data_IF_291120007227
#
_entry.id   IF_291120007227
#
_cell.length_a   1.000
_cell.length_b   1.000
_cell.length_c   1.000
_cell.angle_alpha   90.00
_cell.angle_beta   90.00
_cell.angle_gamma   90.00
#
_symmetry.space_group_name_H-M   'P 1'
#
loop_
_entity.id
_entity.type
_entity.pdbx_description
1 polymer ?
#
# COMPACT_ATOMS: atom_id res chain seq x y z
N UNK A 1 58.05 22.92 31.69
CA UNK A 1 57.24 23.16 30.46
C UNK A 1 56.61 22.35 30.57
N UNK A 2 55.69 21.90 30.21
CA UNK A 2 54.76 20.50 29.96
C UNK A 2 53.81 20.55 29.32
N UNK A 3 53.69 19.99 27.97
CA UNK A 3 53.12 20.54 27.00
C UNK A 3 51.48 19.55 27.29
N UNK A 4 50.55 19.69 27.19
CA UNK A 4 49.48 18.98 27.45
C UNK A 4 49.21 18.64 26.04
N UNK A 5 49.23 17.61 25.61
CA UNK A 5 48.49 16.58 24.01
C UNK A 5 47.19 16.50 24.43
N UNK A 6 46.14 17.39 23.13
CA UNK A 6 44.80 17.26 23.78
C UNK A 6 44.25 15.96 22.21
N UNK A 7 44.26 15.02 22.96
CA UNK A 7 43.66 14.21 21.77
C UNK A 7 42.26 14.53 21.71
N UNK A 8 41.81 15.12 20.73
CA UNK A 8 40.27 15.03 19.97
C UNK A 8 39.71 13.54 19.34
N UNK A 9 38.74 13.17 20.18
CA UNK A 9 38.27 11.61 19.85
C UNK A 9 37.06 12.40 18.59
N UNK A 10 37.29 11.63 16.99
CA UNK A 10 36.50 12.34 16.50
C UNK A 10 35.47 10.84 16.08
N UNK A 11 34.08 11.52 16.85
CA UNK A 11 32.89 10.18 16.38
C UNK A 11 32.42 10.51 15.43
N UNK A 12 32.32 9.33 14.67
CA UNK A 12 31.55 8.73 13.27
C UNK A 12 30.12 8.35 13.55
N UNK A 13 29.80 8.98 13.66
CA UNK A 13 27.88 8.93 13.26
C UNK A 13 27.94 8.47 12.09
N UNK A 14 27.39 7.01 11.99
CA UNK A 14 26.97 6.16 10.62
C UNK A 14 25.57 6.94 10.44
N UNK A 15 25.44 7.17 9.41
CA UNK A 15 23.64 7.07 9.46
C UNK A 15 22.62 5.62 8.85
N UNK A 16 22.14 5.46 10.23
CA UNK A 16 21.30 4.17 9.93
C UNK A 16 20.62 5.03 8.76
N UNK A 17 20.53 3.97 7.92
CA UNK A 17 19.15 3.83 6.95
C UNK A 17 18.06 3.27 7.22
N UNK A 18 17.08 3.89 7.74
CA UNK A 18 15.47 3.00 8.22
C UNK A 18 15.40 2.71 6.28
N UNK A 19 15.40 1.04 6.60
CA UNK A 19 14.04 0.89 5.56
C UNK A 19 13.06 0.49 5.90
N UNK A 20 12.26 1.88 5.04
CA UNK A 20 11.01 1.12 5.62
C UNK A 20 10.56 0.22 5.17
N UNK A 21 10.62 -0.87 5.34
CA UNK A 21 9.22 -2.39 5.22
C UNK A 21 8.34 -1.73 5.12
N UNK A 22 7.52 -1.42 3.88
CA UNK A 22 6.81 -1.38 3.80
C UNK A 22 5.76 -2.33 4.29
N UNK A 23 5.09 -2.29 5.28
CA UNK A 23 4.06 -3.41 5.82
C UNK A 23 2.94 -2.92 5.12
N UNK A 24 2.07 -3.98 4.19
CA UNK A 24 0.91 -3.27 3.33
C UNK A 24 0.26 -3.36 4.93
N UNK A 25 -0.19 -2.65 5.51
CA UNK A 25 -1.20 -2.76 6.46
C UNK A 25 -2.53 -2.88 6.27
N UNK A 26 -3.01 -4.43 7.25
CA UNK A 26 -4.41 -4.59 7.17
C UNK A 26 -5.49 -3.39 6.69
N UNK A 27 -5.93 -3.43 5.15
CA UNK A 27 -6.44 -2.31 4.96
C UNK A 27 -8.16 -2.87 5.74
N UNK A 28 -8.47 -1.53 6.07
CA UNK A 28 -9.87 -1.69 6.73
C UNK A 28 -10.70 -0.91 5.48
N UNK A 29 -12.03 -1.92 5.07
CA UNK A 29 -12.89 -1.47 4.04
C UNK A 29 -13.46 0.08 3.98
N UNK A 30 -13.87 0.84 3.75
CA UNK A 30 -14.35 1.79 3.84
C UNK A 30 -13.35 2.96 4.30
N UNK A 31 -12.01 2.98 4.46
CA UNK A 31 -11.27 3.64 4.71
C UNK A 31 -10.22 3.64 4.38
N UNK A 32 -10.00 5.02 3.57
CA UNK A 32 -8.40 5.55 2.67
C UNK A 32 -7.83 5.79 3.61
N UNK A 33 -6.70 6.27 3.29
CA UNK A 33 -5.51 6.92 3.67
C UNK A 33 -4.97 8.19 2.54
N UNK A 34 -5.07 9.70 3.60
CA UNK A 34 -4.95 10.65 2.78
C UNK A 34 -3.58 11.21 3.61
N UNK A 35 -2.48 11.57 3.23
CA UNK A 35 -1.29 12.35 3.84
C UNK A 35 -1.05 13.29 2.89
N UNK A 36 -0.97 14.61 3.57
CA UNK A 36 -1.06 15.75 2.95
C UNK A 36 0.28 16.40 3.65
N UNK A 37 1.28 16.93 2.82
CA UNK A 37 2.39 17.45 3.40
C UNK A 37 2.42 19.70 2.68
N UNK A 38 2.54 20.42 3.30
CA UNK A 38 2.03 21.59 2.82
C UNK A 38 3.39 22.47 3.35
N UNK A 39 4.27 23.13 2.38
CA UNK A 39 5.36 23.49 2.49
C UNK A 39 5.56 24.47 1.02
N UNK A 40 5.13 25.80 1.55
CA UNK A 40 4.59 27.05 0.84
C UNK A 40 5.86 26.73 -0.23
N UNK A 41 5.51 27.26 -1.72
CA UNK A 41 4.21 27.28 -2.17
C UNK A 41 3.80 25.88 -2.50
N UNK A 42 4.53 24.69 -1.97
CA UNK A 42 4.08 23.27 -3.10
C UNK A 42 3.15 22.74 -1.54
N UNK A 43 2.21 21.98 -2.10
CA UNK A 43 1.61 20.88 -1.45
C UNK A 43 1.42 19.96 -2.07
N UNK A 44 2.39 18.63 -1.37
CA UNK A 44 1.86 17.07 -1.47
C UNK A 44 0.86 16.12 -0.92
N UNK A 45 0.38 15.61 -1.76
CA UNK A 45 -0.84 14.70 -1.26
C UNK A 45 -0.30 13.16 -1.47
N UNK A 46 -0.63 12.11 -0.54
CA UNK A 46 -0.46 10.47 -0.94
C UNK A 46 -1.67 10.33 -0.38
N UNK A 47 -2.23 9.57 -1.64
CA UNK A 47 -3.80 8.86 -1.32
C UNK A 47 -3.71 7.38 -1.52
N UNK A 48 -4.11 6.74 -0.18
CA UNK A 48 -4.23 5.24 -0.65
C UNK A 48 -5.98 4.66 -0.56
N UNK A 49 -6.44 3.96 -1.48
CA UNK A 49 -7.81 3.23 -1.07
C UNK A 49 -7.45 2.14 -0.92
N UNK A 50 -8.58 1.19 -0.57
CA UNK A 50 -8.31 -0.14 -0.99
C UNK A 50 -9.34 -0.32 -2.67
N UNK A 51 -9.76 -1.38 -2.77
CA UNK A 51 -10.07 -1.50 -4.16
C UNK A 51 -11.60 -1.44 -4.20
N UNK A 52 -11.89 -2.20 -3.22
CA UNK A 52 -13.14 -2.64 -3.01
C UNK A 52 -14.25 -1.20 -2.66
N UNK A 53 -13.39 0.04 -2.14
CA UNK A 53 -13.90 1.08 -1.98
C UNK A 53 -13.98 2.27 -3.18
N UNK A 54 -13.01 1.37 -4.21
CA UNK A 54 -12.93 2.65 -5.33
C UNK A 54 -13.73 2.08 -6.76
N UNK A 55 -13.44 0.76 -6.94
CA UNK A 55 -14.43 -0.28 -7.66
C UNK A 55 -15.07 -1.09 -7.15
N UNK A 56 -15.36 -1.41 -6.13
CA UNK A 56 -16.10 -2.43 -5.67
C UNK A 56 -15.82 -4.08 -5.25
N UNK A 57 -14.57 -3.75 -5.67
CA UNK A 57 -13.82 -5.43 -5.86
C UNK A 57 -12.29 -5.15 -5.55
N UNK A 58 -11.75 -6.45 -4.92
CA UNK A 58 -10.44 -6.56 -4.38
C UNK A 58 -9.90 -7.45 -5.49
N UNK A 59 -10.20 -8.41 -6.30
CA UNK A 59 -9.69 -9.27 -6.81
C UNK A 59 -9.66 -9.36 -7.97
N UNK A 60 -8.32 -10.11 -8.64
CA UNK A 60 -7.49 -9.31 -9.91
C UNK A 60 -8.27 -9.36 -10.91
N UNK A 61 -8.85 -8.40 -11.56
CA UNK A 61 -9.68 -7.73 -12.45
C UNK A 61 -9.47 -9.21 -13.99
N UNK A 62 -10.59 -10.14 -14.32
CA UNK A 62 -10.15 -10.70 -15.65
C UNK A 62 -11.46 -10.24 -16.59
N UNK A 63 -12.03 -9.30 -16.00
CA UNK A 63 -13.79 -9.31 -17.65
C UNK A 63 -13.45 -7.73 -18.19
N UNK A 64 -13.65 -7.49 -19.36
CA UNK A 64 -13.70 -6.38 -19.86
C UNK A 64 -14.36 -5.50 -19.02
N UNK A 65 -15.51 -5.42 -18.08
CA UNK A 65 -16.13 -4.79 -17.15
C UNK A 65 -15.61 -4.11 -16.00
N UNK A 66 -14.67 -5.32 -15.42
CA UNK A 66 -13.86 -4.88 -14.10
C UNK A 66 -12.77 -4.34 -15.03
N UNK A 67 -11.89 -4.07 -15.77
CA UNK A 67 -11.04 -3.53 -16.58
C UNK A 67 -11.32 -2.08 -16.96
N UNK A 68 -12.56 -2.27 -17.44
CA UNK A 68 -13.04 -0.97 -17.54
C UNK A 68 -13.55 0.25 -16.58
N UNK A 69 -13.74 -0.63 -15.23
CA UNK A 69 -14.07 0.41 -14.10
C UNK A 69 -12.78 0.52 -13.24
N UNK A 70 -11.68 0.32 -13.59
CA UNK A 70 -10.43 0.30 -13.06
C UNK A 70 -9.79 1.29 -13.78
N UNK A 71 -10.09 1.22 -14.91
CA UNK A 71 -9.39 2.62 -16.16
C UNK A 71 -10.35 3.86 -15.93
N UNK A 72 -11.81 3.41 -15.25
CA UNK A 72 -12.28 4.71 -15.06
C UNK A 72 -12.19 5.37 -13.59
N UNK A 73 -11.61 5.26 -12.51
CA UNK A 73 -11.40 5.12 -11.67
C UNK A 73 -10.11 5.65 -11.66
N UNK A 74 -8.52 5.22 -12.36
CA UNK A 74 -7.59 5.55 -12.14
C UNK A 74 -7.59 7.07 -12.78
N UNK A 75 -8.74 7.01 -14.24
CA UNK A 75 -8.84 8.52 -14.56
C UNK A 75 -9.35 9.29 -13.61
N UNK A 76 -10.55 9.28 -12.79
CA UNK A 76 -11.34 9.59 -11.49
C UNK A 76 -9.80 10.19 -10.64
N UNK A 77 -8.96 9.70 -10.39
CA UNK A 77 -8.23 9.93 -9.25
C UNK A 77 -6.96 10.76 -9.89
N UNK A 78 -6.70 10.69 -11.52
CA UNK A 78 -5.95 11.97 -11.74
C UNK A 78 -6.32 13.22 -11.94
N UNK A 79 -7.59 14.00 -11.72
CA UNK A 79 -8.00 14.93 -11.42
C UNK A 79 -7.82 14.89 -9.81
N UNK A 80 -7.27 15.56 -9.10
CA UNK A 80 -7.05 15.73 -7.18
C UNK A 80 -7.87 17.09 -7.02
N UNK A 81 -8.18 17.77 -7.94
CA UNK A 81 -8.63 18.92 -7.49
C UNK A 81 -10.14 18.94 -7.62
N UNK A 82 -10.56 17.62 -8.67
CA UNK A 82 -11.98 17.69 -8.52
C UNK A 82 -12.29 16.65 -7.29
N UNK A 83 -11.66 15.51 -6.59
CA UNK A 83 -11.60 14.91 -5.57
C UNK A 83 -11.83 15.59 -4.26
N UNK A 84 -10.47 16.32 -4.16
CA UNK A 84 -10.11 17.39 -3.00
C UNK A 84 -10.27 18.62 -3.10
N UNK A 85 -11.44 19.36 -2.79
CA UNK A 85 -11.89 20.70 -3.77
C UNK A 85 -10.69 21.50 -2.76
N UNK A 86 -10.12 21.97 -3.40
CA UNK A 86 -9.49 23.55 -2.35
C UNK A 86 -10.12 24.86 -2.61
N UNK A 87 -9.73 25.81 -1.83
CA UNK A 87 -10.43 27.91 -2.32
C UNK A 87 -9.85 27.98 -3.12
N UNK A 88 -10.55 28.50 -3.85
CA UNK A 88 -10.06 29.20 -5.58
C UNK A 88 -9.22 30.07 -4.67
N UNK A 89 -9.26 30.85 -4.06
CA UNK A 89 -8.50 31.90 -3.68
C UNK A 89 -7.06 31.49 -3.14
N UNK A 90 -6.62 30.41 -3.49
CA UNK A 90 -5.29 29.63 -2.83
C UNK A 90 -4.90 29.73 -4.25
N UNK A 91 -5.46 29.65 -5.47
CA UNK A 91 -4.91 29.44 -6.56
C UNK A 91 -3.91 28.03 -6.95
N UNK A 92 -4.01 26.80 -6.41
CA UNK A 92 -3.61 25.52 -6.49
C UNK A 92 -3.94 25.35 -8.17
N UNK A 93 -2.74 24.75 -8.41
CA UNK A 93 -2.48 23.95 -9.88
C UNK A 93 -1.54 22.92 -9.73
N UNK A 94 -2.03 21.90 -10.24
CA UNK A 94 -1.75 20.51 -10.28
C UNK A 94 0.07 20.67 -11.06
N UNK A 95 0.91 20.21 -11.08
CA UNK A 95 2.60 20.24 -11.28
C UNK A 95 2.11 18.45 -11.48
N UNK A 96 2.22 17.63 -10.96
CA UNK A 96 2.71 16.16 -10.96
C UNK A 96 1.18 15.54 -10.26
N UNK A 97 1.09 14.10 -11.56
CA UNK A 97 0.11 13.17 -10.82
C UNK A 97 0.70 12.05 -11.02
N UNK A 98 1.02 11.10 -10.22
CA UNK A 98 0.78 9.51 -10.58
C UNK A 98 -0.41 8.79 -9.80
N UNK A 99 -0.28 8.10 -10.00
CA UNK A 99 -1.85 6.45 -10.12
C UNK A 99 -1.77 5.36 -10.75
N UNK A 100 -1.67 4.84 -9.27
CA UNK A 100 -1.38 3.14 -10.05
C UNK A 100 -2.21 2.40 -9.28
N UNK A 101 -2.42 1.14 -9.58
CA UNK A 101 -2.86 -0.08 -9.26
C UNK A 101 -2.21 -1.19 -8.48
N UNK A 102 -1.81 -0.97 -7.26
CA UNK A 102 -0.92 -2.01 -6.93
C UNK A 102 -1.72 -3.78 -6.27
N UNK A 103 -1.32 -4.27 -6.16
CA UNK A 103 -1.94 -5.39 -6.04
C UNK A 103 -0.45 -6.67 -5.19
N UNK A 104 -1.32 -7.60 -4.50
CA UNK A 104 -0.36 -8.27 -3.70
C UNK A 104 0.47 -9.32 -4.68
N UNK A 105 -0.55 -9.78 -5.86
CA UNK A 105 0.80 -10.55 -6.46
C UNK A 105 1.56 -9.74 -7.17
N UNK A 106 2.26 -8.61 -6.78
CA UNK A 106 3.11 -7.63 -7.73
C UNK A 106 4.56 -8.08 -6.56
N UNK A 107 4.56 -8.03 -5.95
CA UNK A 107 5.66 -8.52 -4.68
C UNK A 107 6.06 -9.97 -4.30
N UNK A 108 5.46 -11.08 -5.52
CA UNK A 108 6.29 -12.15 -5.44
C UNK A 108 6.80 -12.68 -6.45
N UNK A 109 7.20 -11.63 -7.51
CA UNK A 109 7.86 -12.18 -8.54
C UNK A 109 9.75 -11.79 -8.28
N UNK A 110 9.91 -11.64 -7.35
CA UNK A 110 11.28 -11.49 -6.99
C UNK A 110 12.17 -12.72 -6.18
N UNK A 111 11.61 -13.49 -6.44
CA UNK A 111 12.34 -15.04 -5.61
C UNK A 111 13.42 -15.05 -6.64
N UNK A 112 14.55 -14.59 -6.88
CA UNK A 112 15.77 -15.09 -7.62
C UNK A 112 16.28 -16.40 -7.58
N UNK A 113 15.82 -16.98 -9.05
CA UNK A 113 16.31 -18.21 -9.78
C UNK A 113 17.53 -18.97 -9.23
N UNK A 114 17.58 -19.48 -8.00
CA UNK A 114 18.97 -20.09 -7.11
C UNK A 114 19.12 -21.37 -8.40
N UNK A 115 19.13 -21.05 -9.60
CA UNK A 115 20.26 -22.49 -10.12
C UNK A 115 21.36 -22.98 -9.63
N UNK A 116 21.15 -23.86 -8.71
CA UNK A 116 22.60 -24.76 -9.01
C UNK A 116 23.05 -25.54 -7.82
N UNK A 117 22.40 -26.73 -7.76
CA UNK A 117 23.05 -27.96 -6.63
C UNK A 117 23.18 -29.38 -7.83
N UNK A 118 24.25 -29.54 -8.57
CA UNK A 118 24.34 -30.71 -8.99
C UNK A 118 24.81 -31.50 -7.94
N UNK A 119 24.37 -33.18 -8.32
CA UNK A 119 25.16 -33.75 -8.69
C UNK A 119 25.61 -34.60 -7.02
N UNK A 120 25.10 -35.58 -6.40
CA UNK A 120 24.55 -36.78 -5.35
C UNK A 120 25.12 -38.22 -6.30
N UNK A 121 26.39 -38.25 -6.09
CA UNK A 121 26.75 -39.52 -7.03
C UNK A 121 26.19 -40.47 -6.09
N UNK A 122 25.61 -41.59 -6.75
CA UNK A 122 25.02 -43.29 -6.45
C UNK A 122 26.20 -43.35 -5.85
N UNK A 123 26.10 -44.23 -4.50
CA UNK A 123 27.02 -45.28 -4.05
C UNK A 123 25.93 -46.50 -3.95
N UNK A 124 25.59 -47.44 -3.70
CA UNK A 124 24.95 -49.07 -3.81
C UNK A 124 25.32 -49.26 -2.99
N UNK A 125 23.89 -49.90 -1.86
CA UNK A 125 24.49 -50.60 -1.13
C UNK A 125 23.25 -52.26 -1.41
N UNK A 126 23.58 -53.07 -1.66
CA UNK A 126 23.23 -54.41 -1.68
C UNK A 126 22.85 -55.21 -0.62
N UNK A 127 21.63 -55.63 -0.51
CA UNK A 127 20.98 -56.78 -0.19
C UNK A 127 20.81 -56.92 1.60
N UNK A 128 19.67 -57.16 2.48
CA UNK A 128 19.39 -58.14 3.22
C UNK A 128 17.87 -58.69 2.64
N UNK A 129 17.77 -60.22 2.90
CA UNK A 129 16.53 -60.80 3.04
C UNK A 129 15.79 -60.55 3.71
N UNK A 130 14.67 -60.89 3.70
CA UNK A 130 13.85 -62.19 4.10
C UNK A 130 13.12 -61.57 5.68
N UNK A 131 11.93 -60.93 5.81
CA UNK A 131 10.95 -61.68 6.66
C UNK A 131 9.43 -60.98 6.04
N UNK A 132 9.06 -62.41 6.14
CA UNK A 132 7.25 -62.78 6.39
C UNK A 132 6.63 -62.22 7.70
N UNK A 133 5.66 -61.57 7.69
CA UNK A 133 4.91 -61.60 8.55
C UNK A 133 3.60 -61.03 7.80
N UNK A 134 2.82 -61.98 8.10
CA UNK A 134 1.25 -61.78 7.30
C UNK A 134 0.39 -60.98 8.69
N UNK A 135 0.59 -59.48 8.06
CA UNK A 135 -0.33 -58.96 9.02
C UNK A 135 -1.89 -58.46 8.17
N UNK A 136 -3.34 -59.07 8.21
CA UNK A 136 -4.31 -58.75 7.54
C UNK A 136 -4.54 -57.23 8.23
N UNK A 137 -4.81 -56.35 7.44
CA UNK A 137 -5.28 -55.36 7.75
C UNK A 137 -6.60 -55.06 6.94
N UNK A 138 -7.80 -55.45 7.32
CA UNK A 138 -8.84 -54.40 6.82
C UNK A 138 -8.30 -53.28 6.83
N UNK A 139 -8.17 -52.70 4.98
CA UNK A 139 -8.28 -50.96 5.14
C UNK A 139 -10.30 -50.99 5.17
N UNK A 140 -10.70 -49.95 5.71
CA UNK A 140 -12.11 -49.71 5.44
C UNK A 140 -12.01 -48.22 4.44
N UNK A 141 -12.43 -48.44 3.64
CA UNK A 141 -12.88 -46.95 2.91
C UNK A 141 -13.11 -46.06 3.75
N UNK A 142 -12.36 -44.94 4.04
CA UNK A 142 -12.14 -43.98 4.27
C UNK A 142 -12.02 -43.16 2.81
N UNK A 143 -13.34 -42.74 2.03
CA UNK A 143 -12.84 -41.87 1.05
C UNK A 143 -13.64 -40.36 1.38
N UNK A 144 -12.90 -39.64 2.78
CA UNK A 144 -13.33 -38.20 2.53
C UNK A 144 -12.42 -37.49 3.09
N UNK A 145 -11.99 -37.57 1.35
CA UNK A 145 -11.01 -36.51 0.77
C UNK A 145 -12.13 -35.03 0.39
N UNK A 146 -12.11 -34.42 1.70
CA UNK A 146 -12.63 -33.10 1.93
C UNK A 146 -11.48 -32.24 1.15
N UNK A 147 -11.80 -32.06 -0.31
CA UNK A 147 -11.17 -31.04 -1.16
C UNK A 147 -11.21 -29.64 -0.08
N UNK A 148 -10.40 -29.64 0.75
CA UNK A 148 -10.14 -27.99 1.26
C UNK A 148 -9.38 -27.19 -0.02
N UNK A 149 -10.78 -27.04 -1.12
CA UNK A 149 -10.30 -25.59 -1.71
C UNK A 149 -9.63 -24.88 -0.97
N UNK A 150 -8.19 -24.92 -1.64
CA UNK A 150 -7.02 -23.95 -0.87
C UNK A 150 -8.17 -22.88 -1.98
N UNK A 151 -8.66 -21.61 -0.67
CA UNK A 151 -9.21 -20.31 -0.93
C UNK A 151 -8.06 -19.77 -1.72
N UNK A 152 -7.94 -19.48 -2.97
CA UNK A 152 -7.18 -18.95 -3.30
C UNK A 152 -6.69 -17.36 -2.82
N UNK A 153 -5.75 -17.36 -2.71
CA UNK A 153 -5.25 -16.24 -2.12
C UNK A 153 -6.36 -14.88 -3.02
N UNK A 154 -6.91 -14.57 -2.01
CA UNK A 154 -7.78 -13.06 -2.66
C UNK A 154 -6.68 -12.07 -2.78
N UNK A 155 -6.12 -11.85 -3.47
CA UNK A 155 -5.39 -10.82 -4.44
C UNK A 155 -5.81 -9.42 -3.66
N UNK A 156 -5.61 -8.90 -2.43
CA UNK A 156 -5.87 -7.70 -2.12
C UNK A 156 -5.29 -6.45 -2.91
N UNK A 157 -5.77 -5.40 -3.69
CA UNK A 157 -6.11 -4.67 -4.65
C UNK A 157 -5.97 -3.20 -4.31
N UNK A 158 -4.86 -2.23 -4.04
CA UNK A 158 -5.08 -0.90 -3.56
C UNK A 158 -4.66 0.26 -4.40
N UNK A 159 -5.35 1.23 -4.56
CA UNK A 159 -5.22 2.54 -5.12
C UNK A 159 -4.35 3.21 -4.65
N UNK A 160 -3.23 3.51 -5.53
CA UNK A 160 -1.94 4.45 -5.17
C UNK A 160 -2.33 5.58 -5.54
N UNK A 161 -2.44 6.76 -5.23
CA UNK A 161 -2.31 8.18 -6.19
C UNK A 161 -1.12 9.34 -5.14
N UNK A 162 -0.52 9.73 -6.01
CA UNK A 162 0.52 10.59 -5.82
C UNK A 162 0.45 11.86 -6.58
N UNK A 163 0.11 13.32 -5.67
CA UNK A 163 -0.07 14.37 -6.01
C UNK A 163 0.63 15.84 -5.85
N UNK A 164 1.35 16.50 -6.72
CA UNK A 164 2.22 17.76 -6.25
C UNK A 164 1.01 18.80 -7.42
N UNK A 165 1.36 19.78 -6.31
CA UNK A 165 0.07 21.10 -6.33
C UNK A 165 1.40 22.29 -5.73
N UNK A 166 1.29 23.42 -6.83
CA UNK A 166 1.68 24.19 -6.79
C UNK A 166 0.47 25.21 -6.29
N UNK A 167 0.52 26.38 -4.84
CA UNK A 167 -0.39 27.05 -4.45
C UNK A 167 -0.04 28.52 -4.55
N UNK A 168 -0.77 29.11 -5.46
CA UNK A 168 0.36 30.81 -5.47
C UNK A 168 -0.10 31.80 -4.37
N UNK A 169 -1.16 31.27 -3.64
CA UNK A 169 -1.87 32.47 -2.60
C UNK A 169 -1.59 30.76 -1.24
N UNK A 170 -0.69 29.98 -0.66
CA UNK A 170 -0.91 29.20 0.22
C UNK A 170 -1.90 29.69 1.69
N UNK A 171 -1.93 30.84 2.05
CA UNK A 171 -2.29 31.64 3.46
C UNK A 171 -4.30 31.65 3.19
N UNK A 172 -4.21 31.50 1.87
CA UNK A 172 -5.81 31.18 1.34
C UNK A 172 -6.16 30.06 1.49
N UNK A 173 -5.51 28.71 1.40
CA UNK A 173 -5.39 27.51 1.94
C UNK A 173 -6.52 27.01 2.97
N UNK A 174 -7.48 27.54 3.28
CA UNK A 174 -7.79 27.32 4.73
C UNK A 174 -9.10 25.76 5.15
N UNK A 175 -9.17 25.49 4.03
CA UNK A 175 -10.38 24.11 4.04
C UNK A 175 -9.80 23.30 2.70
N UNK A 176 -10.34 22.08 2.93
CA UNK A 176 -10.50 21.27 1.54
C UNK A 176 -12.17 20.56 2.08
N UNK A 177 -12.92 20.39 0.99
CA UNK A 177 -13.95 19.78 0.53
C UNK A 177 -13.87 18.64 -0.29
N UNK A 178 -14.44 17.37 0.21
CA UNK A 178 -14.14 15.83 0.09
C UNK A 178 -15.00 15.33 -1.30
N UNK A 179 -14.82 16.09 -1.81
CA UNK A 179 -15.63 15.78 -3.21
C UNK A 179 -15.51 14.05 -3.67
N UNK A 180 -14.32 13.41 -3.08
CA UNK A 180 -14.02 12.07 -3.29
C UNK A 180 -15.03 10.87 -2.85
N UNK A 181 -15.72 11.64 -1.79
CA UNK A 181 -16.96 10.50 -1.38
C UNK A 181 -18.05 10.46 -2.69
N UNK A 182 -18.37 11.41 -3.18
CA UNK A 182 -18.98 11.47 -4.31
C UNK A 182 -18.76 10.82 -5.67
N UNK A 183 -17.62 10.75 -5.90
CA UNK A 183 -16.84 10.58 -6.67
C UNK A 183 -16.46 8.40 -6.78
N UNK A 184 -16.73 8.53 -4.65
CA UNK A 184 -16.87 7.03 -4.90
C UNK A 184 -17.48 6.39 -3.34
N UNK A 185 -18.77 6.14 -3.54
CA UNK A 185 -19.74 6.20 -2.90
C UNK A 185 -19.69 4.32 -1.45
N UNK A 186 -18.75 4.25 -1.80
CA UNK A 186 -18.20 2.97 -1.11
C UNK A 186 -17.27 3.54 0.34
N UNK A 187 -16.87 4.05 -0.30
CA UNK A 187 -15.55 5.09 1.31
C UNK A 187 -16.59 5.79 1.69
N UNK A 188 -16.09 5.58 3.17
CA UNK A 188 -16.73 6.08 4.63
C UNK A 188 -16.61 6.94 4.91
N UNK A 189 -14.84 6.88 5.03
CA UNK A 189 -13.55 7.50 5.68
C UNK A 189 -12.32 7.66 5.24
N UNK A 190 -12.18 8.93 5.12
CA UNK A 190 -10.50 9.00 5.01
C UNK A 190 -9.76 9.18 6.30
N UNK A 191 -8.85 8.86 6.79
CA UNK A 191 -7.87 8.97 7.88
C UNK A 191 -6.72 9.68 7.10
N UNK A 192 -6.66 11.30 7.77
CA UNK A 192 -6.02 12.23 6.83
C UNK A 192 -4.54 12.59 7.93
N UNK A 193 -3.58 12.56 7.95
CA UNK A 193 -2.56 13.42 8.21
C UNK A 193 -2.06 14.62 7.47
N UNK A 194 -1.72 15.29 8.34
CA UNK A 194 -1.35 16.64 7.57
C UNK A 194 -0.14 16.94 8.46
N UNK A 195 0.65 17.06 7.95
CA UNK A 195 1.88 18.06 7.82
C UNK A 195 2.52 19.48 7.50
N UNK A 196 2.80 20.56 8.10
CA UNK A 196 2.58 21.77 7.91
C UNK A 196 3.93 22.85 8.67
N UNK A 197 3.93 23.88 8.72
CA UNK A 197 4.66 24.59 9.55
C UNK A 197 4.25 24.61 10.50
N UNK A 198 2.88 24.73 10.92
CA UNK A 198 2.11 24.55 12.52
C UNK A 198 2.30 23.49 12.65
N UNK A 199 2.95 22.17 12.43
CA UNK A 199 3.18 20.81 13.09
C UNK A 199 2.59 20.00 12.07
N UNK A 200 2.49 18.86 13.09
CA UNK A 200 1.81 17.60 12.35
C UNK A 200 -0.16 17.08 12.96
N UNK A 201 -0.65 17.04 12.15
CA UNK A 201 -2.03 16.74 12.80
C UNK A 201 -2.35 15.59 12.19
N UNK A 202 -3.55 14.94 12.81
CA UNK A 202 -4.21 13.93 12.28
C UNK A 202 -5.65 14.13 12.43
N UNK A 203 -6.72 13.65 11.14
CA UNK A 203 -8.03 13.70 11.13
C UNK A 203 -8.97 12.34 10.36
N UNK A 204 -9.93 12.11 11.30
CA UNK A 204 -11.20 11.45 10.39
C UNK A 204 -11.70 12.56 9.85
N UNK A 205 -11.94 11.79 8.50
CA UNK A 205 -12.94 12.62 7.31
C UNK A 205 -13.96 11.72 7.27
N UNK A 206 -15.64 12.28 7.78
CA UNK A 206 -16.46 10.82 6.92
C UNK A 206 -17.08 11.54 5.99
N UNK A 207 -17.58 10.50 5.26
CA UNK A 207 -18.80 10.80 4.27
C UNK A 207 -19.94 11.95 4.40
N UNK A 208 -20.23 11.42 5.83
CA UNK A 208 -21.28 12.36 6.31
C UNK A 208 -21.20 13.63 6.59
N UNK A 209 -19.54 14.14 6.99
CA UNK A 209 -19.19 15.42 7.29
C UNK A 209 -17.60 15.69 6.47
N UNK A 210 -17.76 15.89 5.04
CA UNK A 210 -16.83 15.68 4.28
C UNK A 210 -15.93 16.87 3.81
N UNK A 211 -15.57 17.70 4.88
CA UNK A 211 -14.81 19.31 5.06
C UNK A 211 -13.80 18.77 6.42
N UNK A 212 -12.80 19.40 5.89
CA UNK A 212 -11.69 19.75 6.67
C UNK A 212 -11.29 21.37 6.94
N UNK A 213 -11.34 21.96 7.88
CA UNK A 213 -10.53 23.23 8.15
C UNK A 213 -9.20 23.02 8.99
N UNK A 214 -8.09 23.59 8.20
CA UNK A 214 -7.30 23.40 7.73
C UNK A 214 -6.49 23.98 9.08
N UNK A 215 -7.05 25.08 9.55
CA UNK A 215 -6.47 25.87 10.72
C UNK A 215 -5.17 26.62 10.32
N UNK A 216 -4.85 26.68 9.41
CA UNK A 216 -3.57 27.02 9.38
C UNK A 216 -3.26 28.43 9.49
#
# INVERSE_FOLDING_TARGET
MKTLTSIISFIIASPVFSEDARQLNAHEHGIGALNIAIEAPLVVMEFHAPGADIVGFEYAAKSDADLAAISAALKTLEAPLDLFVLPKAARCAVQAVQVELESDADHGANEEDHQGHDAHTEVGHQDHDDHDDEHDHKHEDHNDHDEEKHAASSGHTEFHAEYSLICSNIEALTQIDFAYFEAFPNSKQVALQLISQSGARAFDIKSGAPRLDLGL
#
